data_IF_733292390793
#
_entry.id   IF_733292390793
#
_cell.length_a   1.000
_cell.length_b   1.000
_cell.length_c   1.000
_cell.angle_alpha   90.00
_cell.angle_beta   90.00
_cell.angle_gamma   90.00
#
_symmetry.space_group_name_H-M   'P 1'
#
loop_
_entity.id
_entity.type
_entity.pdbx_description
1 polymer ?
#
# COMPACT_ATOMS: atom_id res chain seq x y z
N UNK A 1 1.65 5.00 17.69
CA UNK A 1 2.06 4.66 16.29
C UNK A 1 0.98 3.21 16.09
N UNK A 2 1.63 2.82 14.84
CA UNK A 2 1.27 1.22 14.34
C UNK A 2 1.99 0.75 15.12
N UNK A 3 1.73 -0.60 15.32
CA UNK A 3 2.44 -1.74 15.52
C UNK A 3 3.46 -2.39 14.81
N UNK A 4 4.50 -2.23 14.93
CA UNK A 4 6.03 -2.59 13.68
C UNK A 4 5.36 -3.95 12.50
N UNK A 5 4.84 -5.08 13.06
CA UNK A 5 4.32 -5.77 12.65
C UNK A 5 3.21 -5.49 11.29
N UNK A 6 2.21 -4.41 11.47
CA UNK A 6 1.55 -4.30 10.74
C UNK A 6 2.35 -3.39 9.49
N UNK A 7 3.08 -2.38 9.86
CA UNK A 7 4.46 -2.05 9.01
C UNK A 7 5.13 -3.23 7.95
N UNK A 8 5.46 -4.11 8.68
CA UNK A 8 5.92 -4.90 7.69
C UNK A 8 5.32 -5.78 7.00
N UNK A 9 3.63 -5.90 7.09
CA UNK A 9 3.09 -6.81 6.78
C UNK A 9 2.48 -5.88 5.23
N UNK A 10 2.43 -4.46 5.41
CA UNK A 10 2.36 -3.77 4.12
C UNK A 10 3.57 -3.72 3.28
N UNK A 11 4.87 -3.49 3.91
CA UNK A 11 6.16 -4.06 2.97
C UNK A 11 5.88 -5.02 2.14
N UNK A 12 5.66 -5.67 3.24
CA UNK A 12 5.54 -7.44 2.04
C UNK A 12 4.34 -7.42 1.23
N UNK A 13 3.48 -6.54 1.32
CA UNK A 13 2.32 -6.70 0.05
C UNK A 13 2.69 -5.69 -1.06
N UNK A 14 3.64 -4.83 -0.59
CA UNK A 14 4.32 -4.26 -1.76
C UNK A 14 5.07 -4.80 -2.47
N UNK A 15 6.43 -5.28 -1.87
CA UNK A 15 7.50 -5.97 -2.61
C UNK A 15 6.63 -7.50 -3.52
N UNK A 16 5.02 -7.99 -3.12
CA UNK A 16 4.63 -9.15 -3.65
C UNK A 16 3.96 -8.47 -5.34
N UNK A 17 2.84 -7.15 -4.64
CA UNK A 17 2.85 -6.73 -6.00
C UNK A 17 3.07 -6.05 -6.72
N UNK A 18 4.48 -5.55 -6.87
CA UNK A 18 5.63 -4.97 -7.86
C UNK A 18 6.34 -6.65 -8.22
N UNK A 19 6.34 -8.06 -7.43
CA UNK A 19 6.83 -9.11 -8.64
C UNK A 19 5.79 -9.51 -9.38
N UNK A 20 4.85 -9.61 -8.66
CA UNK A 20 3.60 -9.68 -9.85
C UNK A 20 2.97 -9.07 -10.65
N UNK A 21 3.42 -8.13 -10.77
CA UNK A 21 2.43 -6.85 -11.77
C UNK A 21 2.39 -6.96 -13.16
N UNK A 22 3.74 -7.29 -13.64
CA UNK A 22 3.58 -8.11 -15.35
C UNK A 22 2.76 -9.09 -15.53
N UNK A 23 2.89 -10.29 -14.80
CA UNK A 23 1.99 -11.12 -14.86
C UNK A 23 0.57 -11.33 -14.62
N UNK A 24 0.30 -9.81 -13.58
CA UNK A 24 -1.13 -9.76 -13.24
C UNK A 24 -1.83 -9.01 -14.47
N UNK A 25 -1.13 -8.25 -15.08
CA UNK A 25 -1.38 -7.31 -16.52
C UNK A 25 -1.56 -8.26 -17.79
N UNK A 26 -0.49 -9.50 -17.90
CA UNK A 26 -1.08 -10.29 -19.08
C UNK A 26 -2.00 -11.30 -18.66
N UNK A 27 -2.16 -11.68 -18.02
CA UNK A 27 -3.52 -12.60 -17.18
C UNK A 27 -4.75 -11.78 -17.58
N UNK A 28 -4.90 -10.85 -16.88
CA UNK A 28 -5.91 -9.59 -17.40
C UNK A 28 -6.16 -9.23 -18.64
N UNK A 29 -5.41 -9.37 -19.92
CA UNK A 29 -5.49 -8.71 -21.18
C UNK A 29 -6.14 -10.27 -21.96
N UNK A 30 -5.19 -11.50 -21.36
CA UNK A 30 -6.06 -13.03 -21.64
C UNK A 30 -7.45 -13.12 -21.39
N UNK A 31 -7.81 -12.73 -20.68
CA UNK A 31 -9.16 -12.44 -19.86
C UNK A 31 -9.14 -13.90 -19.19
N UNK A 32 -7.95 -14.87 -18.50
CA UNK A 32 -7.93 -16.10 -17.98
C UNK A 32 -8.71 -15.90 -16.43
N UNK A 33 -9.52 -15.83 -15.95
CA UNK A 33 -9.85 -15.41 -14.36
C UNK A 33 -9.45 -16.74 -13.61
N UNK A 34 -9.28 -17.70 -13.83
CA UNK A 34 -9.10 -18.95 -13.32
C UNK A 34 -7.75 -18.67 -13.16
N UNK A 35 -6.34 -18.14 -13.91
CA UNK A 35 -5.45 -18.08 -13.55
C UNK A 35 -4.64 -16.97 -13.06
N UNK A 36 -5.31 -16.14 -12.67
CA UNK A 36 -5.80 -15.23 -12.00
C UNK A 36 -5.68 -15.15 -10.78
N UNK A 37 -7.10 -16.27 -10.39
CA UNK A 37 -7.30 -16.19 -9.42
C UNK A 37 -6.25 -17.18 -7.70
N UNK A 38 -5.60 -18.21 -8.88
CA UNK A 38 -4.52 -19.15 -8.45
C UNK A 38 -3.07 -18.12 -7.30
N UNK A 39 -3.31 -16.80 -8.09
CA UNK A 39 -2.02 -16.18 -8.04
C UNK A 39 -2.38 -15.22 -6.70
N UNK A 40 -1.27 -15.18 -5.40
CA UNK A 40 -1.29 -15.35 -4.15
C UNK A 40 -2.28 -14.00 -3.85
N UNK A 41 -3.11 -14.17 -2.92
CA UNK A 41 -4.26 -12.95 -3.00
C UNK A 41 -3.96 -11.66 -2.71
N UNK A 42 -2.25 -11.81 -1.93
CA UNK A 42 -1.78 -10.60 -1.50
C UNK A 42 -0.89 -9.69 -2.25
N UNK A 43 -0.69 -10.19 -3.36
CA UNK A 43 -0.20 -10.07 -4.88
C UNK A 43 -1.24 -8.92 -5.51
N UNK A 44 -2.73 -8.83 -5.25
CA UNK A 44 -3.39 -7.89 -5.78
C UNK A 44 -3.34 -6.04 -5.17
N UNK A 45 -3.02 -5.39 -5.99
CA UNK A 45 -2.99 -4.23 -5.72
C UNK A 45 -3.89 -3.08 -4.82
N UNK A 46 -5.43 -3.84 -5.11
CA UNK A 46 -6.50 -3.71 -4.50
C UNK A 46 -6.05 -3.63 -2.29
N UNK A 47 -5.52 -4.62 -2.55
CA UNK A 47 -5.06 -4.73 -0.67
C UNK A 47 -4.03 -3.98 -0.41
N UNK A 48 -3.23 -3.25 -1.07
CA UNK A 48 -2.24 -1.62 -0.52
C UNK A 48 -3.16 -1.30 0.06
N UNK A 49 -2.89 -0.51 1.39
CA UNK A 49 -3.24 0.25 1.70
C UNK A 49 -2.30 1.71 2.71
N UNK A 50 -2.68 2.85 1.86
CA UNK A 50 -1.81 4.17 2.34
C UNK A 50 -1.74 4.39 3.67
N UNK A 51 -0.37 4.25 4.39
CA UNK A 51 -0.37 4.73 5.69
C UNK A 51 0.47 5.81 5.77
N UNK A 52 0.47 6.83 6.59
CA UNK A 52 1.74 7.86 6.91
C UNK A 52 3.09 6.98 6.96
N UNK A 53 3.51 7.61 6.47
CA UNK A 53 4.89 7.06 6.31
C UNK A 53 6.10 7.05 7.87
N UNK A 54 5.68 8.36 8.61
CA UNK A 54 6.34 8.64 9.73
C UNK A 54 5.83 7.69 10.54
N UNK A 55 4.53 7.40 10.73
CA UNK A 55 3.59 6.80 12.02
C UNK A 55 3.03 5.48 11.64
N UNK A 56 2.78 5.41 10.71
CA UNK A 56 2.37 4.27 9.91
C UNK A 56 0.70 4.34 10.42
N UNK A 57 -0.10 5.38 10.67
CA UNK A 57 -1.01 5.39 10.76
C UNK A 57 -2.08 5.23 9.83
N UNK A 58 -3.05 4.37 9.55
CA UNK A 58 -3.85 4.38 8.40
C UNK A 58 -5.18 5.19 7.96
N UNK A 59 -5.28 5.60 8.63
CA UNK A 59 -6.70 6.72 8.88
C UNK A 59 -6.24 8.44 8.70
N UNK A 60 -7.00 8.86 8.20
CA UNK A 60 -6.96 10.45 7.37
C UNK A 60 -5.18 10.85 6.88
N UNK A 61 -4.84 10.22 5.80
CA UNK A 61 -3.82 10.11 4.97
C UNK A 61 -3.97 10.96 3.82
N UNK A 62 -3.05 11.89 4.07
CA UNK A 62 -3.17 12.73 2.87
C UNK A 62 -2.42 12.61 1.78
N UNK A 63 -2.60 12.36 0.27
CA UNK A 63 -1.98 11.78 -0.74
C UNK A 63 -0.58 12.60 -1.70
N UNK A 64 -0.83 14.09 -1.37
CA UNK A 64 0.03 14.79 -1.54
C UNK A 64 1.24 14.70 -0.62
N UNK A 65 1.22 14.70 0.21
CA UNK A 65 2.58 14.48 1.22
C UNK A 65 2.81 13.12 1.63
N UNK A 66 1.73 12.30 1.35
CA UNK A 66 2.32 10.88 1.99
C UNK A 66 2.18 10.90 3.54
N UNK A 67 1.78 11.79 4.02
CA UNK A 67 1.63 11.23 5.69
C UNK A 67 -0.28 11.45 6.44
N UNK A 68 0.04 11.43 7.89
CA UNK A 68 -1.15 11.89 8.23
C UNK A 68 -1.44 12.79 8.60
N UNK A 69 -3.19 13.74 8.88
CA UNK A 69 -3.21 14.75 9.14
C UNK A 69 -2.40 15.26 10.43
N UNK A 70 -2.32 14.40 11.22
CA UNK A 70 -1.41 15.03 12.49
C UNK A 70 -0.43 15.59 12.62
N UNK A 71 0.39 14.32 12.07
CA UNK A 71 1.98 14.97 11.33
C UNK A 71 1.94 15.90 10.24
N UNK A 72 1.01 16.29 9.55
CA UNK A 72 0.22 17.53 8.67
C UNK A 72 0.89 18.48 9.35
N UNK A 73 -0.24 18.73 10.02
CA UNK A 73 -0.60 19.96 11.32
C UNK A 73 0.97 20.40 11.91
N UNK A 74 1.59 19.04 12.90
CA UNK A 74 3.09 19.41 13.18
C UNK A 74 3.81 19.80 11.98
N UNK A 75 3.85 19.41 10.90
CA UNK A 75 5.13 19.96 10.15
C UNK A 75 4.71 21.54 10.02
N UNK A 76 3.31 21.66 9.36
CA UNK A 76 2.75 23.07 9.02
C UNK A 76 3.54 24.12 10.16
N UNK A 77 2.96 23.70 11.31
CA UNK A 77 3.32 24.53 12.40
C UNK A 77 4.99 25.14 12.51
N UNK A 78 5.50 23.85 12.37
CA UNK A 78 7.37 23.92 12.41
C UNK A 78 7.55 24.45 11.15
N UNK A 79 6.73 24.69 10.30
CA UNK A 79 7.16 25.37 8.94
C UNK A 79 8.23 24.34 7.91
N UNK A 80 7.89 23.32 7.89
CA UNK A 80 8.36 22.11 7.41
C UNK A 80 7.75 21.41 6.09
#
# INVERSE_FOLDING_TARGET
>A
MAKKSVTARQKKRERMVAHFAAKREELKKAGDWKALDELPKNSSKVRLKNRCQLSGRPKGYVRYFGISRVALRDMALNGK
#
